data_IF_527985724749
#
_entry.id   IF_527985724749
#
_cell.length_a   1.000
_cell.length_b   1.000
_cell.length_c   1.000
_cell.angle_alpha   90.00
_cell.angle_beta   90.00
_cell.angle_gamma   90.00
#
_symmetry.space_group_name_H-M   'P 1'
#
loop_
_entity.id
_entity.type
_entity.pdbx_description
1 polymer ?
#
# COMPACT_ATOMS: atom_id res chain seq x y z
N UNK A 1 -0.95 5.78 40.62
CA UNK A 1 0.73 5.62 39.95
C UNK A 1 0.33 5.65 37.89
N UNK A 2 1.77 6.50 37.67
CA UNK A 2 1.11 6.29 36.26
C UNK A 2 1.14 7.55 35.13
N UNK A 3 -0.28 8.47 36.36
CA UNK A 3 -0.63 9.59 35.43
C UNK A 3 -1.09 9.58 34.26
N UNK A 4 -1.82 8.52 33.69
CA UNK A 4 -2.13 7.89 32.54
C UNK A 4 -3.79 8.29 32.65
N UNK A 5 -4.45 9.14 31.52
CA UNK A 5 -5.43 9.57 31.66
C UNK A 5 -6.28 9.64 30.34
N UNK A 6 -7.84 8.45 30.57
CA UNK A 6 -8.53 7.58 29.80
C UNK A 6 -9.31 9.04 28.72
N UNK A 7 -9.86 8.87 27.10
CA UNK A 7 -10.77 9.58 26.92
C UNK A 7 -11.56 9.31 26.50
N UNK A 8 -12.30 9.38 27.70
CA UNK A 8 -14.17 8.13 27.58
C UNK A 8 -14.25 7.71 26.10
N UNK A 9 -14.54 8.96 25.28
CA UNK A 9 -15.89 9.26 24.04
C UNK A 9 -14.33 8.20 23.35
N UNK A 10 -13.62 8.06 23.36
CA UNK A 10 -12.56 7.00 22.38
C UNK A 10 -12.30 6.00 22.66
N UNK A 11 -13.10 5.29 24.09
CA UNK A 11 -12.98 3.75 24.50
C UNK A 11 -14.17 3.42 24.47
N UNK A 12 -14.12 2.00 23.82
CA UNK A 12 -14.82 1.33 23.24
C UNK A 12 -14.47 -0.04 23.71
N UNK A 13 -15.35 -0.44 25.04
CA UNK A 13 -15.74 -1.69 26.27
C UNK A 13 -16.30 -2.53 25.42
N UNK A 14 -16.34 -3.91 25.43
CA UNK A 14 -17.06 -4.99 25.58
C UNK A 14 -17.24 -5.33 23.56
N UNK A 15 -16.84 -4.93 23.08
CA UNK A 15 -17.42 -4.66 21.28
C UNK A 15 -17.11 -5.81 20.75
N UNK A 16 -17.63 -6.50 20.33
CA UNK A 16 -17.30 -8.07 19.13
C UNK A 16 -16.67 -7.29 18.07
N UNK A 17 -16.47 -6.02 17.63
CA UNK A 17 -15.39 -5.69 17.11
C UNK A 17 -14.98 -4.00 17.12
N UNK A 18 -14.31 -3.88 16.55
CA UNK A 18 -13.30 -2.31 17.08
C UNK A 18 -12.60 -2.04 15.86
N UNK A 19 -12.75 -0.30 15.88
CA UNK A 19 -11.54 0.00 14.70
C UNK A 19 -10.13 0.66 15.93
N UNK A 20 -8.70 -0.15 15.12
CA UNK A 20 -7.77 0.11 15.67
C UNK A 20 -7.01 -0.14 14.70
N UNK A 21 -6.43 0.66 14.78
CA UNK A 21 -5.02 1.37 14.01
C UNK A 21 -5.32 1.56 12.34
N UNK A 22 -6.63 1.81 11.94
CA UNK A 22 -7.03 1.29 10.48
C UNK A 22 -7.00 0.09 10.16
N UNK A 23 -7.48 -0.71 11.12
CA UNK A 23 -7.57 -2.00 10.61
C UNK A 23 -9.05 -2.32 11.74
N UNK A 24 -10.16 -3.15 11.48
CA UNK A 24 -10.97 -3.50 12.16
C UNK A 24 -10.67 -4.65 12.85
N UNK A 25 -10.74 -4.82 13.80
CA UNK A 25 -10.65 -6.72 14.86
C UNK A 25 -11.58 -6.97 15.19
N UNK A 26 -12.29 -7.99 14.91
CA UNK A 26 -13.42 -8.68 14.81
C UNK A 26 -13.11 -10.23 15.40
N UNK A 27 -13.82 -11.02 15.88
CA UNK A 27 -13.66 -12.40 16.35
C UNK A 27 -12.94 -13.35 15.19
N UNK A 28 -13.33 -13.46 13.89
CA UNK A 28 -13.27 -13.31 12.68
C UNK A 28 -11.40 -13.38 12.59
N UNK A 29 -10.64 -12.16 12.71
CA UNK A 29 -9.75 -11.60 12.36
C UNK A 29 -9.26 -10.28 12.48
N UNK A 30 -8.25 -9.83 11.95
CA UNK A 30 -8.12 -8.49 11.30
C UNK A 30 -8.60 -8.65 9.89
N UNK A 31 -9.34 -7.25 9.49
CA UNK A 31 -9.58 -6.80 8.56
C UNK A 31 -9.55 -5.54 8.38
N UNK A 32 -9.45 -4.72 7.02
CA UNK A 32 -8.84 -3.56 6.19
C UNK A 32 -10.60 -2.73 7.08
N UNK A 33 -9.67 -1.41 7.68
CA UNK A 33 -10.83 -0.36 7.64
C UNK A 33 -11.60 0.29 6.59
N UNK A 34 -12.97 -0.14 6.06
CA UNK A 34 -13.71 0.59 5.26
C UNK A 34 -13.39 1.93 4.81
N UNK A 35 -13.31 2.63 5.60
CA UNK A 35 -13.12 4.07 5.87
C UNK A 35 -11.83 4.41 4.84
N UNK A 36 -10.60 3.53 5.01
CA UNK A 36 -9.49 4.06 5.13
C UNK A 36 -9.37 3.14 3.46
N UNK A 37 -10.03 2.46 3.08
CA UNK A 37 -10.15 1.81 1.68
C UNK A 37 -10.76 2.20 1.04
N UNK A 38 -11.71 2.69 1.36
CA UNK A 38 -12.65 3.68 0.32
C UNK A 38 -11.72 5.15 0.33
N UNK A 39 -11.57 5.73 0.91
CA UNK A 39 -10.38 6.96 0.47
C UNK A 39 -9.33 6.64 -0.57
N UNK A 40 -8.58 4.68 -0.70
CA UNK A 40 -7.90 4.99 -1.80
C UNK A 40 -8.54 4.79 -3.15
N UNK A 41 -9.60 4.03 -2.82
CA UNK A 41 -10.74 3.64 -4.10
C UNK A 41 -10.94 4.96 -4.64
N UNK A 42 -11.08 6.12 -4.06
CA UNK A 42 -11.16 7.32 -4.30
C UNK A 42 -10.42 8.42 -5.28
N UNK A 43 -9.39 7.78 -4.86
CA UNK A 43 -8.02 8.52 -5.26
C UNK A 43 -7.74 7.96 -6.70
N UNK A 44 -8.02 9.08 -7.64
CA UNK A 44 -8.13 9.16 -9.10
C UNK A 44 -6.76 9.77 -9.67
N UNK A 45 -6.46 9.27 -10.95
CA UNK A 45 -4.86 9.34 -11.54
C UNK A 45 -4.60 10.98 -11.52
N UNK A 46 -5.71 11.50 -12.02
CA UNK A 46 -5.36 13.24 -11.83
C UNK A 46 -5.35 13.46 -10.46
N UNK A 47 -5.34 13.04 -9.55
CA UNK A 47 -4.98 13.46 -8.23
C UNK A 47 -3.39 12.47 -7.80
N UNK A 48 -2.49 12.08 -9.16
CA UNK A 48 -1.30 12.19 -8.69
C UNK A 48 -0.80 12.25 -9.67
N UNK A 49 -1.28 13.44 -10.70
CA UNK A 49 -0.84 14.18 -11.80
C UNK A 49 -0.33 15.74 -11.10
N UNK A 50 0.58 16.29 -11.53
CA UNK A 50 1.01 17.88 -11.84
C UNK A 50 -0.31 18.40 -12.05
N UNK A 51 -0.48 20.04 -11.64
CA UNK A 51 -1.28 20.83 -12.15
C UNK A 51 -1.91 20.89 -13.60
N UNK A 52 -0.84 20.27 -14.81
CA UNK A 52 -0.73 20.36 -15.76
C UNK A 52 -2.43 18.96 -16.23
N UNK A 53 -2.28 18.07 -15.22
CA UNK A 53 -3.25 16.99 -15.36
C UNK A 53 -2.45 15.79 -16.30
N UNK A 54 -1.56 15.69 -16.55
CA UNK A 54 -0.35 14.63 -17.70
C UNK A 54 0.92 14.81 -16.81
N UNK A 55 1.64 15.38 -16.36
CA UNK A 55 2.65 15.17 -15.62
C UNK A 55 2.91 14.51 -14.47
N UNK A 56 3.13 13.07 -13.88
CA UNK A 56 3.25 12.63 -12.70
C UNK A 56 3.67 13.55 -11.52
N UNK A 57 3.50 13.42 -10.53
CA UNK A 57 3.69 14.05 -9.31
C UNK A 57 4.61 13.13 -8.31
N UNK A 58 5.85 12.76 -8.87
CA UNK A 58 6.24 11.63 -7.44
C UNK A 58 6.00 11.54 -5.82
N UNK A 59 5.46 12.44 -5.43
CA UNK A 59 5.47 12.99 -4.12
C UNK A 59 3.87 12.30 -3.64
N UNK A 60 2.94 12.32 -4.78
CA UNK A 60 1.81 12.45 -4.64
C UNK A 60 1.55 10.43 -4.88
N UNK A 61 2.35 10.25 -6.21
CA UNK A 61 2.39 8.58 -5.86
C UNK A 61 3.07 7.64 -4.75
N UNK A 62 4.22 8.41 -4.14
CA UNK A 62 4.31 8.00 -3.40
C UNK A 62 3.82 7.94 -1.91
N UNK A 63 3.23 8.76 -1.63
CA UNK A 63 1.87 8.98 -0.33
C UNK A 63 0.65 7.97 -1.20
N UNK A 64 0.31 8.07 -2.32
CA UNK A 64 -0.52 6.62 -2.66
C UNK A 64 0.16 5.37 -2.25
N UNK A 65 1.10 4.91 -2.61
CA UNK A 65 2.20 4.16 -2.58
C UNK A 65 2.42 3.75 -0.87
N UNK A 66 2.28 4.68 -0.26
CA UNK A 66 2.47 4.66 1.32
C UNK A 66 0.96 3.74 1.76
N UNK A 67 0.21 4.54 1.48
CA UNK A 67 -1.39 4.03 1.46
C UNK A 67 -1.72 2.44 1.38
N UNK A 68 -1.61 1.93 0.02
CA UNK A 68 -1.67 0.71 -0.50
C UNK A 68 -0.26 -0.53 0.39
N UNK A 69 0.47 0.28 0.54
CA UNK A 69 1.68 -0.96 1.35
C UNK A 69 1.46 -1.18 2.48
N UNK A 70 0.60 0.00 3.30
CA UNK A 70 0.34 -0.13 4.48
C UNK A 70 -0.93 -1.46 4.70
N UNK A 71 -1.49 -1.94 3.51
CA UNK A 71 -2.38 -2.95 3.58
C UNK A 71 -1.99 -3.49 2.89
N UNK A 72 -0.85 -3.97 2.44
CA UNK A 72 -0.14 -4.82 1.79
C UNK A 72 -0.31 -6.32 2.02
N UNK A 73 -0.24 -6.83 3.35
CA UNK A 73 -0.59 -8.01 3.83
C UNK A 73 -1.84 -8.63 3.13
N UNK A 74 -2.55 -7.46 2.73
CA UNK A 74 -3.95 -8.14 2.28
C UNK A 74 -4.00 -8.21 0.83
N UNK A 75 -2.90 -8.20 -0.20
CA UNK A 75 -2.83 -7.85 -1.53
C UNK A 75 -1.89 -8.66 -2.00
N UNK A 76 -1.97 -10.41 -2.48
CA UNK A 76 -1.39 -10.94 -3.39
C UNK A 76 -0.40 -9.91 -4.27
N UNK A 77 0.49 -10.28 -4.25
CA UNK A 77 1.66 -9.97 -5.34
C UNK A 77 1.96 -7.99 -5.08
N UNK A 78 1.32 -7.63 -4.21
CA UNK A 78 1.89 -5.94 -4.10
C UNK A 78 3.09 -5.56 -4.74
N UNK A 79 3.80 -6.08 -4.32
CA UNK A 79 5.21 -5.62 -5.16
C UNK A 79 5.61 -5.45 -6.01
N UNK A 80 5.06 -6.71 -6.91
CA UNK A 80 4.55 -6.73 -8.74
C UNK A 80 3.90 -5.66 -9.37
N UNK A 81 2.65 -5.20 -8.42
CA UNK A 81 1.83 -4.73 -9.14
C UNK A 81 1.93 -3.04 -9.08
N UNK A 82 2.62 -2.91 -7.80
CA UNK A 82 3.59 -1.54 -7.59
C UNK A 82 4.40 -1.66 -8.33
N UNK A 83 4.90 -2.05 -8.86
CA UNK A 83 6.32 -1.78 -9.87
C UNK A 83 6.76 -0.87 -10.71
N UNK A 84 5.69 -0.48 -11.42
CA UNK A 84 5.93 0.78 -12.38
C UNK A 84 5.58 1.92 -11.71
N UNK A 85 4.46 1.86 -10.60
CA UNK A 85 4.46 3.61 -9.70
C UNK A 85 5.89 3.30 -9.09
N UNK A 86 6.41 2.48 -8.27
CA UNK A 86 7.62 2.25 -7.76
C UNK A 86 8.54 3.06 -8.78
N UNK A 87 8.86 2.60 -9.93
CA UNK A 87 9.87 3.23 -10.77
C UNK A 87 9.75 4.67 -11.08
N UNK A 88 8.72 5.61 -11.14
CA UNK A 88 8.31 7.15 -10.90
C UNK A 88 8.80 7.63 -9.79
N UNK A 89 8.50 6.87 -8.67
CA UNK A 89 9.56 7.44 -7.03
C UNK A 89 10.47 7.72 -7.05
N UNK A 90 11.45 6.96 -7.94
CA UNK A 90 12.90 6.37 -7.03
C UNK A 90 13.70 8.03 -7.31
N UNK A 91 13.52 8.75 -7.22
CA UNK A 91 14.49 10.11 -7.23
C UNK A 91 14.58 10.80 -6.05
N UNK A 92 13.97 10.27 -5.03
CA UNK A 92 14.26 11.11 -3.69
C UNK A 92 14.88 10.54 -2.90
N UNK A 93 15.95 9.83 -2.67
CA UNK A 93 17.31 9.15 -2.00
C UNK A 93 18.13 10.84 -1.94
N UNK A 94 17.94 10.97 -0.22
CA UNK A 94 18.96 11.70 0.51
C UNK A 94 20.54 10.61 0.26
N UNK A 95 21.46 11.33 -0.29
CA UNK A 95 22.46 10.23 -0.90
C UNK A 95 22.81 9.64 0.53
N UNK A 96 22.66 8.40 0.16
CA UNK A 96 23.57 7.21 1.12
C UNK A 96 24.72 7.18 0.90
N UNK A 97 25.85 7.47 1.81
CA UNK A 97 27.06 7.41 1.39
C UNK A 97 27.60 5.33 1.44
N UNK A 98 27.26 5.07 0.04
CA UNK A 98 27.37 3.78 0.03
C UNK A 98 28.00 3.32 -1.66
N UNK A 99 29.13 3.03 -1.16
CA UNK A 99 29.49 2.62 -2.63
C UNK A 99 29.48 0.90 -3.05
N UNK A 100 28.17 0.26 -3.74
CA UNK A 100 27.74 -0.37 -4.18
C UNK A 100 26.83 -0.37 -5.13
N UNK A 101 26.90 -0.55 -6.81
CA UNK A 101 26.08 -0.64 -7.66
C UNK A 101 24.66 -0.04 -7.46
N UNK A 102 25.03 1.22 -8.43
CA UNK A 102 23.48 2.15 -8.75
C UNK A 102 23.09 1.52 -9.97
N UNK A 103 21.59 1.03 -9.68
CA UNK A 103 20.21 0.94 -10.61
C UNK A 103 20.07 2.69 -11.06
N UNK A 104 19.89 2.09 -12.10
CA UNK A 104 19.40 3.69 -12.79
C UNK A 104 18.26 4.25 -12.05
N UNK A 105 18.22 5.37 -10.90
CA UNK A 105 17.61 6.06 -10.32
C UNK A 105 17.20 7.27 -10.94
N UNK A 106 15.82 7.73 -11.27
CA UNK A 106 15.28 9.07 -11.73
C UNK A 106 16.01 10.47 -11.20
N UNK A 107 16.99 10.56 -12.05
CA UNK A 107 17.78 11.51 -11.50
C UNK A 107 17.45 12.88 -12.06
N UNK A 108 16.13 12.61 -13.14
CA UNK A 108 15.49 13.90 -13.98
C UNK A 108 13.83 14.31 -13.24
N UNK A 109 13.56 15.26 -13.58
CA UNK A 109 12.28 15.63 -13.70
C UNK A 109 11.05 14.81 -14.41
N UNK A 110 10.29 13.95 -13.99
CA UNK A 110 9.00 13.32 -14.83
C UNK A 110 8.65 14.41 -15.95
N UNK A 111 8.50 13.69 -16.70
CA UNK A 111 7.80 14.43 -18.15
C UNK A 111 5.94 13.72 -18.32
N UNK A 112 5.24 14.54 -18.82
CA UNK A 112 4.24 13.68 -19.79
C UNK A 112 3.93 12.05 -19.72
N UNK A 113 5.13 11.87 -20.73
CA UNK A 113 5.54 10.54 -21.37
C UNK A 113 6.21 9.77 -20.77
N UNK A 114 5.96 9.40 -19.02
CA UNK A 114 6.72 9.12 -18.12
C UNK A 114 5.38 8.10 -17.30
N UNK A 115 4.38 8.86 -17.69
CA UNK A 115 3.02 7.93 -17.17
C UNK A 115 3.10 6.69 -18.47
N UNK A 116 3.03 5.58 -17.96
CA UNK A 116 2.94 4.67 -18.80
C UNK A 116 1.44 3.98 -18.89
N UNK A 117 0.94 3.29 -19.93
CA UNK A 117 0.12 2.85 -20.09
C UNK A 117 0.02 1.62 -18.50
N UNK A 118 1.16 0.92 -18.68
CA UNK A 118 1.83 -0.20 -17.40
C UNK A 118 1.22 0.74 -16.01
N UNK A 119 1.42 1.99 -15.61
CA UNK A 119 1.36 2.72 -14.30
C UNK A 119 -0.04 2.54 -14.13
N UNK A 120 -0.91 3.21 -15.26
CA UNK A 120 -2.09 3.48 -15.08
C UNK A 120 -2.99 1.97 -14.82
N UNK A 121 -2.04 0.98 -15.27
CA UNK A 121 -2.80 -0.62 -15.34
C UNK A 121 -2.47 -1.32 -13.91
N UNK A 122 -1.61 -0.97 -13.59
CA UNK A 122 -0.87 -0.90 -12.31
C UNK A 122 -1.65 -0.01 -11.17
N UNK A 123 -1.92 1.08 -11.32
CA UNK A 123 -2.87 1.62 -10.26
C UNK A 123 -4.29 0.86 -10.36
N UNK A 124 -4.87 0.82 -11.04
CA UNK A 124 -6.38 0.93 -11.14
C UNK A 124 -5.98 -1.10 -10.63
N UNK A 125 -5.18 -2.15 -10.77
CA UNK A 125 -5.19 -3.44 -10.41
C UNK A 125 -4.78 -3.05 -9.03
N UNK A 126 -4.08 -2.47 -8.10
CA UNK A 126 -3.88 -1.66 -7.05
C UNK A 126 -5.20 -1.89 -6.37
N UNK A 127 -5.92 -0.42 -7.29
CA UNK A 127 -7.26 -0.06 -6.34
C UNK A 127 -8.47 -1.47 -5.83
N UNK A 128 -8.59 -2.33 -7.48
CA UNK A 128 -9.30 -3.39 -7.19
C UNK A 128 -8.90 -4.74 -6.39
N UNK A 129 -7.60 -4.94 -6.08
CA UNK A 129 -6.98 -5.66 -5.30
C UNK A 129 -7.54 -5.18 -3.90
N UNK A 130 -7.33 -3.87 -3.34
CA UNK A 130 -7.89 -3.55 -2.33
C UNK A 130 -9.65 -3.85 -1.97
N UNK A 131 -10.03 -3.65 -2.89
CA UNK A 131 -11.62 -4.06 -3.26
C UNK A 131 -12.19 -5.39 -3.02
N UNK A 132 -11.33 -6.46 -2.92
CA UNK A 132 -11.07 -7.88 -2.78
C UNK A 132 -10.86 -8.01 -1.03
N UNK A 133 -12.38 -8.73 -0.88
CA UNK A 133 -12.04 -8.96 0.83
C UNK A 133 -11.74 -10.86 0.84
N UNK A 134 -10.65 -10.74 1.99
CA UNK A 134 -10.49 -12.44 2.00
C UNK A 134 -12.23 -12.89 2.76
N UNK A 135 -12.45 -13.87 1.64
CA UNK A 135 -13.59 -14.62 2.46
C UNK A 135 -13.04 -15.55 3.38
N UNK A 136 -13.10 -15.22 5.09
CA UNK A 136 -12.53 -16.59 5.87
C UNK A 136 -13.50 -17.40 5.95
N UNK A 137 -14.78 -17.67 4.94
CA UNK A 137 -15.39 -19.08 4.96
C UNK A 137 -14.54 -20.25 3.89
N UNK A 138 -13.28 -19.23 3.04
CA UNK A 138 -12.79 -20.36 1.88
C UNK A 138 -11.38 -20.64 2.86
N UNK A 139 -10.77 -21.92 2.35
CA UNK A 139 -9.39 -22.20 2.55
C UNK A 139 -8.89 -21.05 2.17
N UNK A 140 -7.44 -20.91 3.71
CA UNK A 140 -6.34 -19.97 3.18
C UNK A 140 -5.38 -21.06 2.90
N UNK A 141 -4.40 -20.55 1.89
CA UNK A 141 -3.31 -21.93 1.71
C UNK A 141 -1.91 -20.73 2.15
N UNK A 142 -1.07 -21.05 2.83
CA UNK A 142 0.33 -20.20 2.98
C UNK A 142 1.56 -20.65 2.29
N UNK A 143 1.44 -19.92 0.89
CA UNK A 143 3.71 -20.72 0.72
C UNK A 143 3.89 -19.65 0.67
N UNK A 144 5.24 -20.66 1.26
CA UNK A 144 6.33 -20.41 2.06
C UNK A 144 7.96 -20.69 0.89
N UNK A 145 8.63 -19.80 1.00
CA UNK A 145 9.95 -19.89 0.29
C UNK A 145 10.87 -18.93 0.84
N UNK A 146 11.80 -20.40 1.10
CA UNK A 146 12.94 -19.59 2.34
C UNK A 146 14.61 -19.67 1.08
N UNK A 147 15.36 -18.94 1.10
CA UNK A 147 16.75 -18.53 0.66
C UNK A 147 17.51 -18.42 1.73
N UNK A 148 18.84 -18.89 1.54
CA UNK A 148 20.01 -18.04 2.83
C UNK A 148 20.22 -16.70 2.56
N UNK A 149 19.46 -16.12 1.47
CA UNK A 149 19.69 -14.77 1.53
C UNK A 149 18.54 -13.43 2.40
N UNK A 150 17.01 -14.57 2.28
CA UNK A 150 15.74 -14.21 3.05
C UNK A 150 14.54 -15.31 2.80
N UNK A 151 13.85 -14.85 3.22
CA UNK A 151 12.53 -15.72 3.37
C UNK A 151 11.52 -15.01 2.66
N UNK A 152 10.26 -15.08 1.99
CA UNK A 152 9.14 -15.08 1.37
C UNK A 152 8.17 -15.64 1.34
N UNK A 153 6.68 -15.21 1.87
CA UNK A 153 5.47 -15.76 1.87
C UNK A 153 4.42 -14.90 1.27
N UNK A 154 3.29 -15.81 0.82
CA UNK A 154 2.16 -15.51 0.28
C UNK A 154 0.92 -16.28 0.25
N UNK A 155 -0.04 -15.26 0.79
CA UNK A 155 -1.42 -15.93 1.62
C UNK A 155 -2.24 -16.15 0.47
N UNK A 156 -2.71 -16.45 0.22
CA UNK A 156 -3.63 -17.45 -1.09
C UNK A 156 -5.07 -18.03 -0.73
N UNK A 157 -5.65 -17.79 -1.53
CA UNK A 157 -7.55 -17.70 -0.71
C UNK A 157 -8.00 -18.77 -2.41
N UNK A 158 -8.45 -19.99 -1.88
CA UNK A 158 -9.36 -20.66 -3.55
C UNK A 158 -10.58 -20.43 -3.06
#
# INVERSE_FOLDING_TARGET
EHNLKLSPSKCQFLRRSVKFLGHVISQDGISRDPDKVEAIVKVTEADLMELDGVTPLPSKISSFLGMVIYYQHFIENCSVLAKPLFALTGGQKRPRKSKSNKRPLLTRKLGPDDWTQECSQAFRDLQEVLLAHLDFSKRFILSVDASTAGFGAVLLQI
#
